data_IF_335984374767
#
_entry.id   IF_335984374767
#
_cell.length_a   1.000
_cell.length_b   1.000
_cell.length_c   1.000
_cell.angle_alpha   90.00
_cell.angle_beta   90.00
_cell.angle_gamma   90.00
#
_symmetry.space_group_name_H-M   'P 1'
#
loop_
_entity.id
_entity.type
_entity.pdbx_description
1 polymer ?
#
# COMPACT_ATOMS: atom_id res chain seq x y z
N UNK A 1 -15.44 -5.94 -5.98
CA UNK A 1 -15.06 -4.55 -6.52
C UNK A 1 -15.34 -3.47 -6.39
N UNK A 2 -14.80 -2.29 -5.33
CA UNK A 2 -15.25 -0.76 -5.03
C UNK A 2 -15.88 -0.15 -6.17
N UNK A 3 -17.09 0.49 -5.90
CA UNK A 3 -17.74 1.33 -6.72
C UNK A 3 -16.61 2.61 -7.26
N UNK A 4 -15.81 2.54 -6.19
CA UNK A 4 -14.59 3.69 -7.05
C UNK A 4 -13.99 3.60 -8.14
N UNK A 5 -14.17 2.61 -8.33
CA UNK A 5 -12.77 2.00 -9.86
C UNK A 5 -13.71 1.89 -10.84
N UNK A 6 -14.94 1.63 -10.69
CA UNK A 6 -16.00 1.34 -11.37
C UNK A 6 -16.57 3.00 -12.17
N UNK A 7 -17.01 4.06 -10.97
CA UNK A 7 -17.28 5.13 -11.58
C UNK A 7 -16.10 5.87 -11.81
N UNK A 8 -14.96 5.72 -11.81
CA UNK A 8 -13.81 6.57 -12.28
C UNK A 8 -14.06 6.54 -13.72
N UNK A 9 -14.12 4.72 -13.74
CA UNK A 9 -14.30 4.41 -15.91
C UNK A 9 -15.88 4.89 -16.04
N UNK A 10 -16.77 4.95 -15.51
CA UNK A 10 -17.68 5.70 -16.15
C UNK A 10 -17.44 7.03 -16.56
N UNK A 11 -17.26 8.44 -15.40
CA UNK A 11 -16.65 9.41 -15.33
C UNK A 11 -15.50 9.75 -16.53
N UNK A 12 -14.57 8.87 -16.68
CA UNK A 12 -13.69 9.03 -17.74
C UNK A 12 -14.04 8.76 -18.84
N UNK A 13 -14.95 7.92 -19.45
CA UNK A 13 -15.94 7.70 -20.38
C UNK A 13 -16.91 8.70 -20.98
N UNK A 14 -17.40 9.56 -20.26
CA UNK A 14 -18.39 10.28 -20.09
C UNK A 14 -17.90 11.81 -20.43
N UNK A 15 -16.68 11.87 -19.67
CA UNK A 15 -15.99 13.25 -20.50
C UNK A 15 -15.07 12.98 -21.40
N UNK A 16 -14.71 12.06 -22.36
CA UNK A 16 -13.81 11.80 -22.75
C UNK A 16 -14.46 11.46 -24.28
N UNK A 17 -15.63 10.54 -24.28
CA UNK A 17 -16.28 10.31 -25.54
C UNK A 17 -17.73 10.75 -25.33
N UNK A 18 -18.11 11.24 -24.44
CA UNK A 18 -19.56 11.63 -23.97
C UNK A 18 -20.63 10.21 -23.48
N UNK A 19 -21.89 11.11 -22.77
CA UNK A 19 -22.77 10.25 -21.76
C UNK A 19 -23.70 9.00 -23.20
N UNK A 20 -23.60 9.80 -24.28
CA UNK A 20 -24.43 8.55 -25.39
C UNK A 20 -23.42 7.25 -25.80
N UNK A 21 -21.82 7.33 -25.32
CA UNK A 21 -21.21 6.42 -25.74
C UNK A 21 -21.26 5.64 -24.70
N UNK A 22 -21.10 5.68 -23.45
CA UNK A 22 -21.45 5.15 -21.78
C UNK A 22 -22.79 4.48 -22.00
N UNK A 23 -23.82 5.00 -22.00
CA UNK A 23 -25.20 4.54 -22.47
C UNK A 23 -25.15 3.42 -23.37
N UNK A 24 -24.13 3.55 -24.70
CA UNK A 24 -24.19 2.23 -25.67
C UNK A 24 -23.20 0.81 -25.19
N UNK A 25 -22.35 1.12 -24.62
CA UNK A 25 -21.40 0.74 -23.37
C UNK A 25 -22.27 -0.22 -22.44
N UNK A 26 -22.95 0.51 -21.36
CA UNK A 26 -23.63 0.30 -20.61
C UNK A 26 -24.70 -1.00 -21.05
N UNK A 27 -25.36 -0.42 -22.21
CA UNK A 27 -26.46 -1.54 -22.42
C UNK A 27 -25.43 -2.75 -23.11
N UNK A 28 -24.72 -2.56 -23.72
CA UNK A 28 -23.85 -3.88 -24.21
C UNK A 28 -23.34 -4.75 -23.51
N UNK A 29 -23.31 -4.41 -22.29
CA UNK A 29 -22.51 -4.71 -21.16
C UNK A 29 -23.96 -5.16 -20.19
N UNK A 30 -25.01 -5.36 -20.83
CA UNK A 30 -26.31 -5.54 -20.00
C UNK A 30 -26.35 -4.84 -18.26
N UNK A 31 -25.93 -3.73 -18.40
CA UNK A 31 -25.61 -3.38 -16.98
C UNK A 31 -26.90 -2.07 -16.98
N UNK A 32 -27.78 -2.80 -16.09
CA UNK A 32 -29.16 -1.61 -15.87
C UNK A 32 -28.78 -0.15 -15.06
N UNK A 33 -27.96 -0.65 -14.14
CA UNK A 33 -27.68 0.48 -13.20
C UNK A 33 -26.58 1.69 -13.85
N UNK A 34 -27.37 3.08 -13.52
CA UNK A 34 -26.41 4.42 -14.26
C UNK A 34 -25.44 4.94 -13.99
N UNK A 35 -25.36 4.62 -12.34
CA UNK A 35 -24.07 5.45 -11.67
C UNK A 35 -23.58 4.60 -10.82
N UNK A 36 -22.65 4.21 -10.26
CA UNK A 36 -22.28 3.44 -8.97
C UNK A 36 -21.42 4.78 -7.92
N UNK A 37 -22.67 3.29 -6.78
CA UNK A 37 -21.89 4.22 -5.58
C UNK A 37 -20.48 4.37 -4.81
N UNK A 38 -19.63 5.16 -4.90
CA UNK A 38 -18.06 4.62 -4.73
C UNK A 38 -18.18 3.77 -3.77
N UNK A 39 -18.37 3.86 -2.87
CA UNK A 39 -18.39 2.87 -0.78
C UNK A 39 -19.26 1.26 -1.45
N UNK A 40 -19.93 1.44 -2.79
CA UNK A 40 -20.53 0.26 -2.28
C UNK A 40 -19.72 -0.96 -3.09
N UNK A 41 -19.62 -2.30 -2.54
CA UNK A 41 -18.94 -3.15 -3.26
C UNK A 41 -19.99 -3.98 -4.49
N UNK A 42 -19.37 -4.14 -5.66
CA UNK A 42 -19.78 -4.58 -6.97
C UNK A 42 -18.44 -5.99 -7.17
N UNK A 43 -20.15 -7.44 -8.14
CA UNK A 43 -18.85 -7.97 -8.44
C UNK A 43 -17.75 -7.93 -9.31
N UNK A 44 -16.22 -8.66 -9.05
CA UNK A 44 -15.06 -8.40 -9.86
C UNK A 44 -15.40 -8.79 -11.23
N UNK A 45 -16.61 -9.45 -11.78
CA UNK A 45 -16.40 -10.00 -13.22
C UNK A 45 -17.10 -8.43 -14.05
N UNK A 46 -17.49 -7.02 -13.12
CA UNK A 46 -18.30 -6.11 -13.37
C UNK A 46 -17.68 -5.14 -14.59
N UNK A 47 -16.20 -5.29 -13.90
CA UNK A 47 -15.05 -4.11 -14.23
C UNK A 47 -14.76 -4.89 -15.82
N UNK A 48 -14.27 -6.11 -15.96
CA UNK A 48 -13.55 -6.54 -16.67
C UNK A 48 -14.79 -6.85 -17.71
N UNK A 49 -15.94 -7.17 -17.61
CA UNK A 49 -17.10 -6.75 -18.44
C UNK A 49 -17.34 -5.33 -19.20
N UNK A 50 -17.67 -3.93 -18.58
CA UNK A 50 -17.49 -2.55 -18.97
C UNK A 50 -16.45 -2.84 -19.41
N UNK A 51 -15.46 -3.00 -19.13
CA UNK A 51 -13.98 -2.49 -20.03
C UNK A 51 -13.90 -3.48 -21.26
N UNK A 52 -13.93 -4.66 -21.65
CA UNK A 52 -13.58 -5.35 -22.85
C UNK A 52 -15.28 -5.00 -23.73
N UNK A 53 -16.64 -4.33 -23.54
CA UNK A 53 -17.41 -3.50 -24.05
C UNK A 53 -16.90 -2.28 -24.33
N UNK A 54 -16.23 -1.50 -22.92
CA UNK A 54 -15.98 -0.15 -24.22
C UNK A 54 -14.51 -0.29 -24.74
N UNK A 55 -13.71 -1.26 -24.72
CA UNK A 55 -12.31 -1.24 -25.92
C UNK A 55 -12.90 -1.42 -27.06
N UNK A 56 -14.22 -2.47 -27.16
CA UNK A 56 -14.43 -2.89 -28.71
C UNK A 56 -15.48 -1.71 -29.60
N UNK A 57 -16.32 -1.05 -28.23
CA UNK A 57 -17.16 -0.04 -29.23
C UNK A 57 -16.36 1.45 -29.05
N UNK A 58 -15.50 1.52 -28.63
CA UNK A 58 -14.86 3.28 -28.59
C UNK A 58 -13.93 2.83 -29.53
N UNK A 59 -13.21 1.32 -29.76
CA UNK A 59 -12.35 1.04 -31.02
C UNK A 59 -10.72 1.74 -30.77
N UNK A 60 -10.39 1.58 -29.26
CA UNK A 60 -9.39 1.50 -28.57
C UNK A 60 -8.62 0.26 -29.02
N UNK A 61 -6.99 0.46 -28.78
CA UNK A 61 -5.98 -0.51 -27.88
C UNK A 61 -6.88 -0.53 -26.02
N UNK A 62 -6.96 -1.71 -25.40
CA UNK A 62 -6.70 -2.04 -24.43
C UNK A 62 -5.48 -1.40 -23.48
N UNK A 63 -4.57 -1.39 -23.72
CA UNK A 63 -3.50 -1.05 -22.99
C UNK A 63 -3.98 0.65 -22.65
N UNK A 64 -3.73 1.09 -24.19
CA UNK A 64 -3.99 2.49 -23.97
C UNK A 64 -5.52 3.33 -22.81
N UNK A 65 -6.59 2.19 -23.26
CA UNK A 65 -8.17 2.99 -22.49
C UNK A 65 -7.68 2.54 -20.92
N UNK A 66 -6.59 1.36 -20.31
CA UNK A 66 -6.32 1.69 -18.98
C UNK A 66 -5.59 2.84 -18.71
N UNK A 67 -4.10 3.17 -19.68
CA UNK A 67 -3.54 3.68 -18.79
C UNK A 67 -3.80 5.11 -19.03
N UNK A 68 -4.76 5.26 -20.01
CA UNK A 68 -5.48 6.96 -20.02
C UNK A 68 -6.90 6.97 -18.59
N UNK A 69 -7.40 6.16 -18.76
CA UNK A 69 -8.41 5.82 -17.15
C UNK A 69 -7.44 5.74 -16.10
N UNK A 70 -6.11 5.35 -16.01
CA UNK A 70 -5.42 5.22 -14.71
C UNK A 70 -5.05 6.96 -14.53
N UNK A 71 -4.21 7.59 -15.49
CA UNK A 71 -4.09 8.97 -15.50
C UNK A 71 -5.43 9.92 -14.86
N UNK A 72 -6.62 10.03 -15.92
CA UNK A 72 -7.98 10.35 -15.44
C UNK A 72 -8.08 10.03 -13.90
N UNK A 73 -7.91 8.83 -13.11
CA UNK A 73 -8.04 8.52 -11.68
C UNK A 73 -7.70 9.30 -10.59
N UNK A 74 -6.65 10.05 -11.20
CA UNK A 74 -6.00 10.90 -10.06
C UNK A 74 -6.68 12.30 -10.00
N UNK A 75 -7.37 12.64 -11.22
CA UNK A 75 -7.92 13.77 -11.35
C UNK A 75 -9.18 13.89 -10.90
N UNK A 76 -9.66 12.28 -10.41
CA UNK A 76 -11.17 11.89 -10.27
C UNK A 76 -10.68 11.97 -8.60
N UNK A 77 -10.24 11.41 -8.40
CA UNK A 77 -10.21 11.30 -6.62
C UNK A 77 -9.70 12.23 -6.14
N UNK A 78 -8.84 13.24 -6.74
CA UNK A 78 -8.92 14.85 -6.22
C UNK A 78 -9.63 15.39 -5.73
N UNK A 79 -10.97 15.50 -6.65
CA UNK A 79 -12.33 16.06 -6.40
C UNK A 79 -13.01 15.20 -5.01
N UNK A 80 -12.71 14.24 -4.90
CA UNK A 80 -13.08 13.46 -3.62
C UNK A 80 -12.45 14.16 -2.11
N UNK A 81 -11.69 14.73 -2.14
CA UNK A 81 -10.47 15.54 -1.06
C UNK A 81 -9.59 14.76 -1.24
N UNK A 82 -8.89 12.99 -1.68
CA UNK A 82 -7.72 12.60 -1.67
C UNK A 82 -6.88 13.51 -1.84
N UNK A 83 -6.51 14.47 -3.08
CA UNK A 83 -5.75 15.61 -3.33
C UNK A 83 -4.53 15.98 -1.93
N UNK A 84 -5.12 15.70 -1.05
CA UNK A 84 -4.59 16.52 0.33
C UNK A 84 -3.36 15.48 0.74
N UNK A 85 -4.40 14.05 0.64
CA UNK A 85 -3.69 12.77 1.01
C UNK A 85 -2.51 12.10 0.53
N UNK A 86 -2.55 12.52 -1.00
CA UNK A 86 -1.37 12.48 -2.17
C UNK A 86 -0.24 12.78 -2.30
N UNK A 87 -0.86 14.39 -1.63
CA UNK A 87 0.10 15.62 -2.03
C UNK A 87 0.76 15.56 -0.35
N UNK A 88 0.66 14.66 1.09
CA UNK A 88 1.29 14.75 2.22
C UNK A 88 2.09 13.46 2.08
N UNK A 89 1.93 12.60 1.00
CA UNK A 89 2.19 10.90 1.13
C UNK A 89 3.75 10.63 1.45
N UNK A 90 4.35 11.84 0.62
CA UNK A 90 5.97 11.70 0.15
C UNK A 90 6.69 12.94 -0.58
N UNK A 91 7.68 13.57 0.83
CA UNK A 91 8.07 14.54 0.03
C UNK A 91 8.97 14.29 -1.64
N UNK A 92 9.51 13.20 -1.79
CA UNK A 92 9.81 13.09 -3.17
C UNK A 92 9.16 11.61 -4.14
N UNK A 93 9.36 11.94 -5.04
CA UNK A 93 8.44 10.21 -6.23
C UNK A 93 8.67 9.34 -5.11
N UNK A 94 10.09 9.02 -5.06
CA UNK A 94 10.48 7.19 -4.42
C UNK A 94 9.72 7.62 -2.94
N UNK A 95 9.47 8.59 -1.66
CA UNK A 95 8.71 8.72 -0.95
C UNK A 95 7.13 8.07 -0.66
N UNK A 96 6.69 8.40 -1.62
CA UNK A 96 5.80 8.17 -2.42
C UNK A 96 5.21 6.56 -2.47
N UNK A 97 6.53 6.05 -3.53
CA UNK A 97 5.91 4.98 -3.59
C UNK A 97 6.30 4.07 -2.90
N UNK A 98 7.46 4.05 -1.75
CA UNK A 98 7.31 3.46 -0.32
C UNK A 98 6.29 3.49 0.29
N UNK A 99 5.43 4.89 0.29
CA UNK A 99 4.47 5.06 1.45
C UNK A 99 3.07 4.46 0.76
N UNK A 100 2.79 3.81 -0.29
CA UNK A 100 1.79 3.32 -1.28
C UNK A 100 0.97 2.69 -0.22
N UNK A 101 1.70 1.40 -0.17
CA UNK A 101 0.88 0.26 0.89
C UNK A 101 0.82 0.81 2.14
N UNK A 102 1.08 1.85 2.85
CA UNK A 102 0.60 2.79 4.11
C UNK A 102 -0.62 3.62 4.06
N UNK A 103 -1.09 4.17 2.49
CA UNK A 103 -2.03 4.68 2.02
C UNK A 103 -3.20 3.57 1.83
N UNK A 104 -3.28 3.07 1.49
CA UNK A 104 -4.09 1.65 1.04
C UNK A 104 -3.83 0.99 2.61
N UNK A 105 -3.44 0.97 3.68
CA UNK A 105 -3.66 1.27 5.03
C UNK A 105 -4.55 1.26 5.62
N UNK A 106 -4.24 2.92 5.39
CA UNK A 106 -5.66 3.79 5.81
C UNK A 106 -6.31 3.65 5.15
N UNK A 107 -6.86 3.92 4.15
CA UNK A 107 -7.56 3.56 3.25
C UNK A 107 -8.76 2.16 3.39
N UNK A 108 -8.13 1.01 4.18
CA UNK A 108 -9.10 0.16 5.02
C UNK A 108 -10.32 0.74 6.19
N UNK A 109 -9.46 1.67 6.24
CA UNK A 109 -10.92 2.46 7.65
C UNK A 109 -12.56 2.76 6.78
N UNK A 110 -12.01 3.53 5.54
CA UNK A 110 -13.24 3.71 5.11
C UNK A 110 -13.81 2.51 4.04
N UNK A 111 -13.01 2.09 3.44
CA UNK A 111 -12.90 0.66 2.63
C UNK A 111 -12.19 -0.73 3.16
N UNK A 112 -13.43 -1.47 4.38
CA UNK A 112 -12.69 -2.18 4.98
C UNK A 112 -12.47 -3.62 4.26
N UNK A 113 -13.47 -3.77 3.14
CA UNK A 113 -13.26 -4.87 2.25
C UNK A 113 -11.84 -4.87 0.89
N UNK A 114 -11.42 -3.69 1.28
CA UNK A 114 -10.05 -3.48 0.40
C UNK A 114 -9.57 -4.16 0.11
N UNK A 115 -9.64 -4.76 -1.34
CA UNK A 115 -8.13 -6.08 -1.20
C UNK A 115 -6.90 -4.65 -2.16
N UNK A 116 -6.22 -4.21 -1.18
CA UNK A 116 -5.14 -3.72 -2.32
C UNK A 116 -4.11 -4.18 -2.98
N UNK A 117 -3.10 -4.03 -3.90
CA UNK A 117 -2.50 -3.80 -4.64
C UNK A 117 -0.50 -4.15 -3.29
N UNK A 118 -0.22 -4.58 -3.58
CA UNK A 118 1.41 -4.21 -2.54
C UNK A 118 2.72 -3.17 -4.05
N UNK A 119 3.29 -2.85 -3.01
CA UNK A 119 4.00 -1.88 -4.28
C UNK A 119 5.79 -2.10 -3.08
N UNK A 120 6.54 -2.92 -4.00
CA UNK A 120 7.64 -3.06 -3.16
C UNK A 120 8.91 -2.21 -4.26
N UNK A 121 9.84 -1.28 -3.65
CA UNK A 121 10.99 -0.68 -4.42
C UNK A 121 12.32 -1.16 -4.39
N UNK A 122 12.97 -1.45 -5.25
CA UNK A 122 14.12 -2.09 -5.38
C UNK A 122 15.18 -1.49 -6.54
N UNK A 123 16.49 -1.40 -5.84
CA UNK A 123 17.52 -1.02 -6.76
C UNK A 123 17.69 0.72 -6.78
N UNK A 124 17.29 1.66 -5.88
CA UNK A 124 17.14 2.55 -6.11
C UNK A 124 18.50 3.48 -6.51
N UNK A 125 18.22 4.27 -7.40
CA UNK A 125 19.53 5.17 -8.08
C UNK A 125 19.30 6.78 -7.74
N UNK A 126 20.09 7.43 -8.53
CA UNK A 126 20.23 8.92 -8.87
C UNK A 126 19.14 8.95 -10.08
N UNK A 127 19.06 7.88 -10.86
CA UNK A 127 18.05 8.18 -12.40
C UNK A 127 17.09 7.21 -12.07
N UNK A 128 16.48 6.48 -11.12
CA UNK A 128 15.14 6.02 -10.80
C UNK A 128 15.17 5.03 -9.87
N UNK A 129 14.39 3.88 -10.14
CA UNK A 129 14.41 2.63 -8.85
C UNK A 129 13.25 1.53 -9.70
N UNK A 130 13.65 -0.11 -9.42
CA UNK A 130 12.45 -0.78 -9.90
C UNK A 130 11.58 -0.95 -9.11
N UNK A 131 10.66 -0.95 -9.49
CA UNK A 131 9.22 -1.33 -8.89
C UNK A 131 8.66 -2.53 -8.97
N UNK A 132 8.16 -3.02 -7.98
CA UNK A 132 7.41 -4.60 -7.70
C UNK A 132 5.85 -4.17 -7.63
N UNK A 133 4.90 -5.12 -8.42
CA UNK A 133 3.59 -4.73 -8.13
C UNK A 133 3.14 -6.12 -7.97
N UNK A 134 2.74 -6.33 -7.32
CA UNK A 134 1.60 -7.24 -6.86
C UNK A 134 0.14 -7.23 -6.55
N UNK A 135 -0.28 -7.86 -7.11
CA UNK A 135 -2.11 -8.01 -6.89
C UNK A 135 -3.01 -9.36 -7.20
N UNK A 136 -3.82 -9.60 -6.51
CA UNK A 136 -4.65 -10.74 -7.22
C UNK A 136 -5.58 -10.40 -8.73
N UNK A 137 -5.39 -9.22 -8.72
CA UNK A 137 -6.83 -8.95 -9.91
C UNK A 137 -5.59 -8.97 -11.23
N UNK A 138 -6.11 -9.27 -12.51
CA UNK A 138 -5.28 -9.31 -13.38
C UNK A 138 -5.41 -7.86 -14.42
N UNK A 139 -4.75 -8.14 -15.02
CA UNK A 139 -5.22 -6.59 -16.16
C UNK A 139 -5.41 -5.22 -15.85
N UNK A 140 -4.80 -4.94 -14.68
CA UNK A 140 -4.87 -3.18 -14.11
C UNK A 140 -3.07 -3.01 -14.15
N UNK A 141 -2.52 -3.91 -15.02
CA UNK A 141 -0.97 -3.06 -15.09
C UNK A 141 -0.71 -2.18 -15.75
N UNK A 142 -1.64 -1.83 -16.77
CA UNK A 142 -1.43 -0.50 -17.47
C UNK A 142 -2.20 0.96 -16.59
N UNK A 143 -3.16 0.40 -16.23
CA UNK A 143 -4.32 1.42 -15.19
C UNK A 143 -3.39 1.94 -14.27
N UNK A 144 -2.49 0.63 -13.20
CA UNK A 144 -1.28 1.24 -12.33
C UNK A 144 -0.20 1.96 -13.24
N UNK A 145 -0.01 1.88 -14.33
CA UNK A 145 1.34 2.71 -15.24
C UNK A 145 0.71 4.18 -15.51
N UNK A 146 -0.79 4.35 -15.39
CA UNK A 146 -1.42 5.56 -15.71
C UNK A 146 -1.28 6.28 -14.97
N UNK A 147 -1.76 5.87 -13.64
CA UNK A 147 -1.78 6.59 -12.29
C UNK A 147 -0.63 6.92 -11.84
N UNK A 148 0.71 6.04 -11.74
CA UNK A 148 1.93 6.26 -11.41
C UNK A 148 2.30 7.86 -12.36
N UNK A 149 2.36 7.80 -13.34
CA UNK A 149 2.87 8.48 -14.55
C UNK A 149 2.04 10.32 -14.34
N UNK A 150 0.42 9.98 -13.64
CA UNK A 150 0.07 11.34 -13.64
C UNK A 150 0.11 11.92 -12.15
N UNK A 151 1.03 11.03 -11.09
CA UNK A 151 1.05 11.55 -9.22
C UNK A 151 2.42 12.12 -9.80
N UNK A 152 3.19 11.32 -10.65
CA UNK A 152 4.90 11.95 -10.90
C UNK A 152 4.84 13.48 -12.00
N UNK A 153 4.36 13.48 -12.71
CA UNK A 153 3.48 14.64 -13.46
C UNK A 153 2.72 15.87 -12.43
N UNK A 154 1.94 15.68 -11.78
CA UNK A 154 0.67 16.47 -11.39
C UNK A 154 1.32 17.20 -10.15
N UNK A 155 1.76 15.94 -8.89
CA UNK A 155 2.46 16.52 -7.91
C UNK A 155 4.13 16.86 -7.68
N UNK A 156 4.83 15.72 -8.53
CA UNK A 156 6.10 16.68 -8.39
C UNK A 156 6.91 16.56 -9.87
N UNK A 157 5.92 17.75 -10.27
CA UNK A 157 6.52 17.92 -11.64
C UNK A 157 7.69 17.37 -12.18
N UNK A 158 7.75 15.85 -12.18
CA UNK A 158 8.60 15.23 -13.28
C UNK A 158 8.03 14.28 -14.06
N UNK A 159 8.72 14.13 -15.18
CA UNK A 159 8.20 13.45 -16.43
C UNK A 159 9.21 12.22 -15.97
N UNK A 160 8.10 10.71 -16.00
CA UNK A 160 8.64 9.31 -15.59
C UNK A 160 8.10 8.23 -16.67
N UNK A 161 8.79 8.07 -16.92
CA UNK A 161 8.97 6.57 -17.62
C UNK A 161 9.19 5.34 -17.07
N UNK A 162 8.07 4.43 -17.91
CA UNK A 162 7.96 3.32 -17.08
C UNK A 162 7.75 2.49 -17.98
N UNK A 163 8.98 1.54 -18.26
CA UNK A 163 8.79 0.20 -18.81
C UNK A 163 8.69 -1.12 -18.10
N UNK A 164 8.08 -1.64 -18.84
CA UNK A 164 7.58 -3.33 -18.18
C UNK A 164 9.03 -4.51 -18.59
N UNK A 165 9.66 -5.08 -17.36
CA UNK A 165 10.45 -5.66 -17.20
C UNK A 165 10.33 -7.12 -17.42
N UNK A 166 8.93 -7.79 -16.70
CA UNK A 166 8.45 -8.66 -16.40
C UNK A 166 7.53 -8.79 -15.83
N UNK A 167 6.15 -9.93 -16.37
CA UNK A 167 5.30 -10.20 -15.87
C UNK A 167 5.72 -11.60 -15.51
N UNK A 168 4.63 -11.91 -14.37
CA UNK A 168 4.70 -13.27 -13.99
C UNK A 168 3.35 -13.63 -13.09
N UNK A 169 2.71 -14.81 -13.35
CA UNK A 169 1.89 -15.37 -12.73
C UNK A 169 2.59 -16.53 -11.46
N UNK A 170 1.99 -15.97 -10.22
CA UNK A 170 2.78 -16.67 -9.20
C UNK A 170 1.62 -17.05 -8.16
N UNK A 171 0.64 -18.13 -9.21
CA UNK A 171 -0.12 -18.93 -8.51
C UNK A 171 -1.48 -17.95 -8.64
N UNK A 172 -2.30 -17.33 -7.93
CA UNK A 172 -3.29 -16.48 -7.98
C UNK A 172 -2.84 -15.33 -7.74
N UNK A 173 -1.97 -14.62 -7.53
CA UNK A 173 -0.92 -13.59 -7.72
C UNK A 173 -0.14 -12.78 -8.97
N UNK A 174 -0.35 -11.95 -9.66
CA UNK A 174 0.01 -11.16 -10.53
C UNK A 174 1.61 -10.57 -9.85
N UNK A 175 2.40 -10.32 -9.92
CA UNK A 175 3.72 -10.01 -10.02
C UNK A 175 4.31 -9.76 -11.22
N UNK A 176 4.18 -8.07 -11.14
CA UNK A 176 4.59 -7.51 -12.53
C UNK A 176 5.93 -6.54 -11.55
N UNK A 177 7.55 -6.37 -12.56
CA UNK A 177 8.34 -5.49 -12.33
C UNK A 177 8.50 -4.44 -13.32
N UNK A 178 8.48 -3.48 -12.69
CA UNK A 178 8.28 -1.93 -13.80
C UNK A 178 10.00 -1.18 -13.46
N UNK A 179 10.93 -0.81 -14.49
CA UNK A 179 11.69 -0.12 -14.50
C UNK A 179 11.13 1.39 -14.68
N UNK A 180 11.22 2.30 -13.14
CA UNK A 180 10.74 3.67 -13.45
C UNK A 180 12.06 4.14 -13.82
N UNK A 181 11.92 5.36 -14.82
CA UNK A 181 13.47 6.46 -14.70
C UNK A 181 12.69 7.74 -14.79
N UNK A 182 13.43 8.22 -13.65
CA UNK A 182 12.96 9.39 -13.45
C UNK A 182 14.25 10.17 -12.51
N UNK A 183 14.11 11.87 -12.25
CA UNK A 183 14.81 12.67 -11.70
C UNK A 183 14.97 12.58 -10.32
N UNK A 184 16.12 11.00 -9.52
CA UNK A 184 15.79 10.80 -8.33
C UNK A 184 17.04 11.41 -7.60
N UNK A 185 17.46 12.49 -8.22
CA UNK A 185 19.19 13.03 -6.97
C UNK A 185 18.74 12.86 -5.67
N UNK A 186 17.71 12.91 -5.49
CA UNK A 186 17.33 12.90 -3.76
C UNK A 186 17.63 11.50 -3.08
N UNK A 187 17.82 11.00 -3.54
CA UNK A 187 18.65 9.62 -3.14
C UNK A 187 19.51 9.44 -2.88
N UNK A 188 20.70 10.24 -3.77
CA UNK A 188 21.43 10.48 -3.25
C UNK A 188 22.37 11.35 -2.37
N UNK A 189 21.41 12.69 -1.51
CA UNK A 189 21.63 13.49 -0.35
C UNK A 189 21.01 12.46 0.39
N UNK A 190 19.88 11.51 0.52
CA UNK A 190 19.61 10.41 1.64
C UNK A 190 20.77 9.40 1.90
N UNK A 191 21.26 9.02 1.11
CA UNK A 191 22.51 7.72 1.13
C UNK A 191 23.39 8.88 1.77
N UNK A 192 24.15 9.48 1.02
CA UNK A 192 25.58 10.72 1.79
C UNK A 192 25.03 10.91 2.76
N UNK A 193 23.80 11.66 3.34
CA UNK A 193 23.62 11.56 5.11
C UNK A 193 23.51 10.41 5.68
N UNK A 194 23.52 9.05 5.30
CA UNK A 194 22.98 7.70 5.97
C UNK A 194 25.04 6.90 6.14
N UNK A 195 25.58 7.72 5.04
CA UNK A 195 27.23 7.21 5.44
C UNK A 195 27.78 8.48 6.05
N UNK A 196 27.22 9.39 6.72
CA UNK A 196 28.17 10.38 7.24
C UNK A 196 27.79 10.00 9.19
N UNK A 197 28.95 9.51 9.37
CA UNK A 197 29.00 9.28 10.57
C UNK A 197 29.07 8.14 11.53
N UNK A 198 29.56 6.87 11.06
CA UNK A 198 29.98 6.19 11.73
C UNK A 198 30.54 5.56 12.87
N UNK A 199 31.80 6.63 13.00
CA UNK A 199 32.90 6.83 13.55
C UNK A 199 32.53 7.03 15.01
N UNK A 200 31.29 8.06 15.39
CA UNK A 200 30.92 8.03 16.70
C UNK A 200 29.65 7.90 16.72
N UNK A 201 28.87 6.81 17.74
CA UNK A 201 27.57 6.72 17.78
C UNK A 201 26.89 8.06 18.86
N UNK A 202 26.57 9.08 19.24
CA UNK A 202 26.11 9.98 19.87
C UNK A 202 25.22 9.72 20.81
N UNK A 203 25.01 8.42 20.78
CA UNK A 203 23.97 7.73 22.00
C UNK A 203 24.36 6.34 22.74
N UNK A 204 24.60 5.80 23.46
CA UNK A 204 24.91 4.50 23.86
C UNK A 204 23.04 3.82 23.74
N UNK A 205 23.43 3.07 23.97
CA UNK A 205 22.12 1.24 23.75
C UNK A 205 21.45 1.48 24.91
N UNK A 206 21.90 1.93 26.13
CA UNK A 206 20.70 2.07 27.33
C UNK A 206 20.11 3.04 27.17
N UNK A 207 20.45 4.71 26.83
CA UNK A 207 19.56 5.66 26.37
C UNK A 207 18.48 5.04 25.19
N UNK A 208 19.11 4.90 24.19
CA UNK A 208 18.38 3.90 23.36
C UNK A 208 16.47 3.18 23.79
N UNK A 209 16.85 2.27 24.65
CA UNK A 209 15.99 1.40 25.28
C UNK A 209 15.27 2.07 26.19
N UNK A 210 16.08 3.55 27.01
CA UNK A 210 15.19 4.36 27.69
C UNK A 210 14.15 5.39 27.20
N UNK A 211 14.79 5.75 25.91
CA UNK A 211 13.80 6.95 25.20
C UNK A 211 12.58 5.65 24.35
N UNK A 212 13.14 4.35 23.93
CA UNK A 212 12.00 3.81 22.68
C UNK A 212 11.50 2.53 24.36
N UNK A 213 10.51 2.80 24.91
CA UNK A 213 10.23 1.89 25.99
C UNK A 213 9.63 0.56 25.36
N UNK A 214 8.92 0.48 24.15
CA UNK A 214 8.52 -0.70 23.31
C UNK A 214 9.10 -1.09 22.46
N UNK A 215 10.55 -1.02 21.94
CA UNK A 215 11.45 -1.45 20.78
C UNK A 215 11.63 -2.45 20.77
N UNK A 216 11.84 -3.57 19.85
CA UNK A 216 12.24 -4.96 19.76
C UNK A 216 13.41 -5.20 19.41
N UNK A 217 14.83 -5.85 19.50
CA UNK A 217 15.90 -5.90 18.59
C UNK A 217 16.10 -7.66 18.38
N UNK A 218 16.00 -8.05 16.89
CA UNK A 218 15.92 -9.24 16.32
C UNK A 218 16.45 -9.87 15.28
N UNK A 219 17.29 -10.97 15.63
CA UNK A 219 18.43 -11.09 14.56
C UNK A 219 17.78 -11.62 13.12
N UNK A 220 18.19 -12.06 12.14
CA UNK A 220 18.27 -13.18 11.35
C UNK A 220 17.34 -14.17 11.49
N UNK A 221 18.03 -15.11 12.66
CA UNK A 221 17.79 -16.03 13.10
C UNK A 221 16.25 -15.82 14.01
N UNK A 222 15.42 -14.93 14.02
CA UNK A 222 14.25 -14.60 14.39
C UNK A 222 13.93 -14.31 15.98
N UNK A 223 15.76 -14.51 16.96
CA UNK A 223 16.18 -15.04 18.07
C UNK A 223 16.19 -13.27 18.96
N UNK A 224 14.78 -12.75 19.83
CA UNK A 224 15.26 -11.18 20.40
C UNK A 224 16.48 -11.06 21.39
N UNK A 225 17.28 -10.27 21.09
CA UNK A 225 18.70 -10.13 21.45
C UNK A 225 18.61 -8.94 22.38
N UNK A 226 17.32 -7.44 22.33
CA UNK A 226 17.27 -6.83 23.20
C UNK A 226 15.56 -6.12 23.25
N UNK A 227 15.27 -5.60 24.13
CA UNK A 227 14.33 -5.38 24.29
C UNK A 227 13.72 -3.92 24.70
N UNK A 228 13.38 -3.03 24.90
CA UNK A 228 12.82 -1.89 25.73
C UNK A 228 12.38 -2.07 27.11
N UNK A 229 12.68 -1.32 27.95
CA UNK A 229 12.55 -1.06 29.67
C UNK A 229 11.13 -1.46 29.93
N UNK A 230 10.12 -0.80 28.92
CA UNK A 230 9.39 -1.51 29.46
C UNK A 230 8.05 -2.83 28.71
N UNK A 231 8.88 -3.04 27.78
CA UNK A 231 9.04 -4.57 27.33
C UNK A 231 9.33 -5.56 28.15
N UNK A 232 10.57 -5.25 29.05
CA UNK A 232 11.39 -5.91 29.77
C UNK A 232 10.38 -5.80 30.95
N UNK A 233 10.06 -5.42 31.46
CA UNK A 233 8.65 -5.25 32.63
C UNK A 233 7.30 -6.01 32.07
N UNK A 234 6.68 -6.20 31.25
CA UNK A 234 5.32 -7.11 30.97
C UNK A 234 5.96 -8.30 29.96
N UNK A 235 7.13 -8.13 29.49
CA UNK A 235 7.61 -9.64 28.95
C UNK A 235 9.18 -10.11 29.20
N UNK A 236 9.55 -10.26 30.47
CA UNK A 236 10.88 -10.66 30.89
C UNK A 236 11.61 -11.96 30.24
N UNK A 237 10.84 -12.98 30.13
CA UNK A 237 11.73 -14.17 29.19
C UNK A 237 11.62 -14.26 28.08
N UNK A 238 11.27 -12.65 27.20
CA UNK A 238 11.26 -12.53 26.02
C UNK A 238 12.38 -12.29 25.15
N UNK A 239 13.84 -12.02 25.34
CA UNK A 239 14.96 -12.34 25.71
C UNK A 239 15.86 -13.46 25.18
N UNK A 240 16.37 -13.90 24.00
CA UNK A 240 16.76 -15.23 23.67
C UNK A 240 15.91 -15.77 23.40
N UNK A 241 14.45 -15.40 23.39
CA UNK A 241 13.46 -16.63 22.73
C UNK A 241 13.14 -16.27 21.36
N UNK A 242 12.60 -17.18 20.52
CA UNK A 242 11.90 -16.82 18.85
C UNK A 242 10.45 -15.61 19.30
N UNK A 243 11.09 -14.78 18.07
CA UNK A 243 9.97 -13.41 18.64
C UNK A 243 8.44 -14.28 18.34
N UNK A 244 8.61 -14.82 16.80
CA UNK A 244 7.38 -15.52 16.66
C UNK A 244 6.38 -16.61 17.56
N UNK A 245 7.18 -17.06 18.69
CA UNK A 245 6.47 -17.81 19.85
C UNK A 245 5.69 -16.64 20.20
N UNK A 246 5.78 -15.25 20.73
CA UNK A 246 5.20 -14.54 21.76
C UNK A 246 4.41 -13.73 20.79
N UNK A 247 4.76 -13.26 19.62
CA UNK A 247 4.20 -12.27 18.98
C UNK A 247 3.24 -12.94 17.66
N UNK A 248 2.23 -12.80 17.38
CA UNK A 248 1.33 -13.05 16.13
C UNK A 248 1.57 -11.24 15.41
N UNK A 249 2.15 -11.69 13.79
CA UNK A 249 2.13 -10.56 13.16
C UNK A 249 0.59 -10.71 12.74
N UNK A 250 -0.27 -9.25 12.91
CA UNK A 250 -1.34 -9.03 12.26
C UNK A 250 -1.00 -7.88 10.98
N UNK A 251 -0.24 -7.55 11.11
CA UNK A 251 -0.14 -6.68 9.72
C UNK A 251 1.19 -6.38 9.18
N UNK A 252 1.58 -6.14 8.28
CA UNK A 252 0.79 -6.62 7.06
C UNK A 252 0.95 -8.47 6.83
N UNK A 253 -0.25 -8.68 6.24
CA UNK A 253 -0.80 -10.37 6.46
C UNK A 253 0.32 -10.79 5.44
N UNK A 254 1.48 -11.52 6.02
CA UNK A 254 2.75 -12.07 5.14
C UNK A 254 3.15 -12.82 6.32
N UNK A 255 4.12 -14.06 6.21
CA UNK A 255 4.39 -14.89 6.64
C UNK A 255 5.38 -14.28 7.68
N UNK A 256 5.85 -14.36 9.05
CA UNK A 256 5.87 -14.02 10.06
C UNK A 256 7.52 -14.36 10.38
N UNK A 257 8.42 -14.10 8.52
CA UNK A 257 10.19 -14.42 8.63
C UNK A 257 10.77 -13.48 8.50
N UNK A 258 12.32 -13.18 8.39
CA UNK A 258 13.21 -12.51 8.34
C UNK A 258 12.75 -11.64 7.09
N UNK A 259 13.27 -12.92 6.04
CA UNK A 259 13.34 -12.30 4.67
C UNK A 259 11.87 -11.66 4.01
N UNK A 260 10.75 -12.09 4.51
CA UNK A 260 9.24 -11.13 4.50
C UNK A 260 9.39 -9.87 4.92
N UNK A 261 9.70 -9.94 6.44
CA UNK A 261 9.96 -8.58 6.81
C UNK A 261 10.95 -7.31 6.03
N UNK A 262 12.53 -8.07 5.33
CA UNK A 262 12.65 -6.74 4.98
C UNK A 262 12.31 -6.68 3.87
N UNK A 263 11.71 -7.24 2.90
CA UNK A 263 11.07 -7.22 1.57
C UNK A 263 10.11 -5.69 1.50
N UNK A 264 9.63 -5.37 2.61
CA UNK A 264 8.47 -4.85 3.52
C UNK A 264 8.66 -3.40 4.11
N UNK A 265 10.01 -3.29 4.49
CA UNK A 265 10.45 -2.41 5.79
C UNK A 265 9.69 -0.88 5.41
N UNK A 266 9.08 -0.66 4.96
CA UNK A 266 8.28 0.81 4.35
C UNK A 266 6.96 0.50 5.09
N UNK A 267 6.36 -0.31 5.26
CA UNK A 267 4.72 -0.97 5.57
C UNK A 267 5.12 -0.64 7.11
N UNK A 268 4.21 -0.43 7.79
CA UNK A 268 3.64 -0.06 9.40
C UNK A 268 3.36 -2.02 9.78
N UNK A 269 4.28 -2.52 10.73
CA UNK A 269 4.10 -3.82 11.12
C UNK A 269 3.24 -3.88 12.85
N UNK A 270 2.31 -4.55 12.77
CA UNK A 270 1.49 -4.69 14.11
C UNK A 270 1.73 -5.76 14.63
N UNK A 271 2.27 -5.60 15.71
CA UNK A 271 2.08 -7.37 16.88
C UNK A 271 1.54 -7.12 17.61
N UNK A 272 1.01 -8.51 17.93
CA UNK A 272 0.07 -8.86 19.04
C UNK A 272 0.46 -9.85 19.63
N UNK A 273 0.59 -9.99 20.73
CA UNK A 273 1.62 -10.83 21.89
C UNK A 273 0.15 -12.19 21.76
N UNK A 274 0.37 -13.82 21.73
CA UNK A 274 0.10 -14.40 21.53
C UNK A 274 -1.12 -14.91 22.56
N UNK A 275 0.01 -14.38 23.75
CA UNK A 275 -1.09 -14.31 24.96
C UNK A 275 -1.28 -13.34 25.57
N UNK A 276 -2.99 -13.23 26.23
CA UNK A 276 -3.25 -12.28 26.90
C UNK A 276 -1.51 -11.82 27.90
N UNK A 277 -1.40 -10.38 28.01
CA UNK A 277 -1.05 -10.31 29.17
C UNK A 277 -1.39 -9.64 30.76
N UNK A 278 -1.37 -10.89 31.15
CA UNK A 278 -1.96 -10.39 32.45
C UNK A 278 -1.13 -9.75 33.36
N UNK A 279 -1.25 -8.53 34.16
CA UNK A 279 -0.86 -7.98 35.50
C UNK A 279 -1.10 -8.60 36.52
N UNK A 280 -0.30 -9.44 37.10
CA UNK A 280 -0.62 -9.79 38.42
C UNK A 280 -0.45 -9.03 39.58
N UNK A 281 -0.83 -7.84 39.20
CA UNK A 281 -0.26 -6.58 40.38
C UNK A 281 -2.06 -5.56 40.07
N UNK A 282 -3.10 -5.99 38.75
CA UNK A 282 -3.93 -5.81 38.98
C UNK A 282 -4.90 -5.45 40.50
N UNK A 283 -4.91 -4.23 41.39
CA UNK A 283 -5.72 -4.30 42.43
C UNK A 283 -6.83 -4.97 42.27
N UNK A 284 -7.01 -6.19 42.88
CA UNK A 284 -8.15 -6.96 42.37
C UNK A 284 -9.89 -6.06 43.42
N UNK A 285 -10.17 -5.12 42.01
CA UNK A 285 -11.30 -4.92 42.16
C UNK A 285 -11.97 -3.61 40.88
N UNK A 286 -12.61 -4.64 40.13
CA UNK A 286 -13.33 -3.88 38.98
C UNK A 286 -14.08 -4.84 38.64
N UNK A 287 -15.33 -5.73 39.42
CA UNK A 287 -16.53 -6.71 38.97
C UNK A 287 -17.37 -6.09 37.88
N UNK A 288 -17.49 -6.71 36.78
CA UNK A 288 -18.32 -6.73 36.00
C UNK A 288 -19.47 -5.90 36.29
N UNK A 289 -19.67 -4.73 35.23
CA UNK A 289 -21.42 -4.16 35.26
C UNK A 289 -21.57 -4.39 33.77
N UNK A 290 -22.38 -5.51 33.40
CA UNK A 290 -22.87 -5.44 32.00
C UNK A 290 -23.82 -4.49 31.84
N UNK A 291 -23.58 -3.91 30.95
CA UNK A 291 -23.98 -3.01 30.58
C UNK A 291 -24.87 -3.00 29.12
N UNK A 292 -26.06 -4.19 29.14
CA UNK A 292 -26.71 -4.08 28.47
C UNK A 292 -27.01 -2.98 28.06
N UNK A 293 -26.60 -2.67 26.53
CA UNK A 293 -27.37 -1.33 25.65
C UNK A 293 -28.95 -1.90 25.01
N UNK A 294 -30.23 -1.66 25.27
CA UNK A 294 -31.27 -1.11 24.89
C UNK A 294 -31.45 0.12 24.01
#
# INVERSE_FOLDING_TARGET
MYGLIIENMVEYIKQTYGEDKWDEIRRAAAVDQPSFSTHQVYPESLLPRLSKKAVQILRVNEKDFFEQMGVFFISFISQYGYDRVLSVLGRHMRDFLNGLDNLHEYLKFSYPRMRAPSFICENETKQGLTLHYRSKRRGFVYYTMGQIKEVARHFYHKEMKIELVREELLFDMVHVTFQLTFDNRAFTLASLAMTREEKRLPISASVLFEIFPFCIVFGSDMLVRSIGNSLMVILPDLVGKKITNWFDLVRPLISFKFGSILNRTNNIFELVTVEPILNDHAPSECRRHDMVLS
#
